data_IF_205190682180
#
_entry.id   IF_205190682180
#
_cell.length_a   1.000
_cell.length_b   1.000
_cell.length_c   1.000
_cell.angle_alpha   90.00
_cell.angle_beta   90.00
_cell.angle_gamma   90.00
#
_symmetry.space_group_name_H-M   'P 1'
#
loop_
_entity.id
_entity.type
_entity.pdbx_description
1 polymer ?
#
# COMPACT_ATOMS: atom_id res chain seq x y z
N UNK A 1 -3.52 19.49 -7.93
CA UNK A 1 -4.24 18.32 -8.51
C UNK A 1 -3.99 16.93 -7.90
N UNK A 2 -3.56 16.30 -7.47
CA UNK A 2 -2.67 15.25 -6.90
C UNK A 2 -3.07 13.49 -7.34
N UNK A 3 -4.47 13.96 -7.17
CA UNK A 3 -4.89 12.58 -8.57
C UNK A 3 -4.27 12.77 -9.63
N UNK A 4 -4.55 14.19 -10.46
CA UNK A 4 -4.35 14.42 -11.51
C UNK A 4 -2.59 13.99 -11.71
N UNK A 5 -2.23 14.41 -10.70
CA UNK A 5 -0.32 14.81 -10.43
C UNK A 5 -0.75 13.09 -10.92
N UNK A 6 -0.99 12.42 -9.70
CA UNK A 6 -0.76 10.83 -9.77
C UNK A 6 -0.65 10.11 -11.14
N UNK A 7 -2.01 10.39 -11.94
CA UNK A 7 -3.02 9.85 -13.25
C UNK A 7 -1.64 10.45 -14.11
N UNK A 8 -1.33 12.14 -14.60
CA UNK A 8 -0.17 12.30 -15.13
C UNK A 8 1.44 11.87 -15.01
N UNK A 9 1.67 11.06 -13.76
CA UNK A 9 2.92 11.03 -13.13
C UNK A 9 3.30 9.30 -14.55
N UNK A 10 4.82 9.35 -14.72
CA UNK A 10 5.29 8.35 -15.50
C UNK A 10 5.30 7.15 -14.26
N UNK A 11 4.57 7.47 -13.06
CA UNK A 11 4.39 6.00 -12.45
C UNK A 11 3.20 5.45 -12.38
N UNK A 12 2.66 6.03 -12.56
CA UNK A 12 1.22 5.01 -13.36
C UNK A 12 1.20 4.10 -13.92
N UNK A 13 0.85 2.85 -13.81
CA UNK A 13 0.80 1.45 -14.47
C UNK A 13 -0.21 1.34 -15.30
N UNK A 14 -0.48 1.90 -16.40
CA UNK A 14 -1.87 1.81 -17.26
C UNK A 14 -2.30 0.12 -17.81
N UNK A 15 -3.41 0.20 -17.62
CA UNK A 15 -3.85 -1.46 -17.59
C UNK A 15 -3.18 -2.73 -16.43
N UNK A 16 -2.46 -2.14 -16.10
CA UNK A 16 -1.91 -3.34 -14.55
C UNK A 16 -2.80 -3.85 -13.70
N UNK A 17 -2.83 -4.51 -12.88
CA UNK A 17 -3.84 -4.73 -12.37
C UNK A 17 -2.87 -5.63 -11.26
N UNK A 18 -1.59 -5.59 -10.94
CA UNK A 18 -0.52 -6.24 -10.06
C UNK A 18 0.46 -5.02 -9.94
N UNK A 19 1.53 -5.38 -9.20
CA UNK A 19 2.78 -4.94 -9.04
C UNK A 19 3.93 -6.18 -8.57
N UNK A 20 5.42 -5.96 -8.91
CA UNK A 20 6.06 -7.35 -8.39
C UNK A 20 7.51 -6.73 -8.22
N UNK A 21 8.33 -6.96 -7.51
CA UNK A 21 9.61 -6.77 -6.70
C UNK A 21 10.24 -7.89 -6.06
N UNK A 22 11.67 -7.83 -7.33
CA UNK A 22 12.31 -8.91 -6.52
C UNK A 22 11.75 -10.76 -6.75
N UNK A 23 10.78 -10.66 -7.31
CA UNK A 23 10.21 -11.98 -7.49
C UNK A 23 8.72 -12.21 -6.28
N UNK A 24 8.47 -10.98 -5.76
CA UNK A 24 7.55 -11.07 -4.52
C UNK A 24 6.57 -10.01 -5.47
N UNK A 25 4.65 -10.22 -5.58
CA UNK A 25 3.99 -10.37 -5.87
C UNK A 25 2.72 -9.80 -5.68
N UNK A 26 2.16 -8.41 -5.88
CA UNK A 26 0.74 -8.56 -5.19
C UNK A 26 -0.24 -8.38 -6.18
N UNK A 27 -1.08 -9.08 -6.61
CA UNK A 27 -2.33 -8.44 -7.79
C UNK A 27 -3.77 -8.43 -7.17
N UNK A 28 -4.46 -7.83 -8.10
CA UNK A 28 -6.00 -7.64 -7.68
C UNK A 28 -6.54 -7.72 -8.88
N UNK A 29 -7.81 -8.01 -8.98
CA UNK A 29 -8.31 -7.98 -10.54
C UNK A 29 -9.78 -7.60 -10.21
N UNK A 30 -9.91 -6.17 -10.40
CA UNK A 30 -11.05 -5.76 -10.35
C UNK A 30 -12.28 -6.57 -10.89
N UNK A 31 -13.56 -6.33 -9.51
CA UNK A 31 -14.82 -6.06 -9.98
C UNK A 31 -15.86 -5.60 -10.57
N UNK A 32 -16.60 -5.43 -10.83
CA UNK A 32 -18.03 -4.61 -11.14
C UNK A 32 -18.20 -3.57 -10.83
N UNK A 33 -17.97 -2.30 -10.47
CA UNK A 33 -17.50 -0.78 -10.34
C UNK A 33 -16.71 -0.65 -9.72
N UNK A 34 -15.60 -1.47 -9.64
CA UNK A 34 -14.27 -0.75 -9.10
C UNK A 34 -13.64 -0.43 -9.75
N UNK A 35 -12.42 0.74 -9.55
CA UNK A 35 -11.60 1.41 -10.17
C UNK A 35 -10.48 1.15 -9.04
N UNK A 36 -9.36 0.72 -10.45
CA UNK A 36 -7.98 0.02 -9.50
C UNK A 36 -7.21 0.41 -10.33
N UNK A 37 -6.24 1.66 -9.87
CA UNK A 37 -4.97 2.29 -10.43
C UNK A 37 -3.91 1.82 -9.57
N UNK A 38 -2.51 1.27 -10.34
CA UNK A 38 -1.43 1.14 -9.43
C UNK A 38 -0.23 1.88 -10.06
N UNK A 39 0.75 2.53 -9.01
CA UNK A 39 1.93 3.62 -9.38
C UNK A 39 3.13 2.76 -8.76
N UNK A 40 3.96 2.53 -9.56
CA UNK A 40 5.19 2.01 -8.78
C UNK A 40 6.01 3.39 -8.85
N UNK A 41 6.35 3.90 -7.40
CA UNK A 41 6.65 4.83 -6.63
C UNK A 41 8.36 4.83 -6.54
N UNK A 42 9.13 3.88 -6.25
CA UNK A 42 10.72 3.43 -6.29
C UNK A 42 11.04 2.92 -7.26
N UNK A 43 10.64 3.78 -8.28
CA UNK A 43 11.16 3.77 -9.94
C UNK A 43 11.70 5.41 -9.81
N UNK A 44 13.43 5.06 -10.17
CA UNK A 44 13.75 6.19 -10.40
C UNK A 44 13.19 7.64 -11.34
N UNK A 45 12.73 7.34 -12.48
CA UNK A 45 11.74 8.02 -13.32
C UNK A 45 10.25 8.45 -12.76
N UNK A 46 10.21 8.13 -11.92
CA UNK A 46 9.20 8.41 -10.93
C UNK A 46 9.22 9.86 -10.74
N UNK A 47 8.44 10.33 -10.43
CA UNK A 47 8.98 12.03 -10.99
C UNK A 47 7.60 12.50 -9.56
N UNK A 48 7.02 11.64 -9.02
CA UNK A 48 5.92 11.85 -7.67
C UNK A 48 6.97 11.84 -6.56
N UNK A 49 7.68 10.76 -6.88
CA UNK A 49 9.62 11.20 -5.36
C UNK A 49 9.66 12.66 -5.11
N UNK A 50 9.66 13.26 -6.00
CA UNK A 50 10.15 14.53 -6.17
C UNK A 50 9.03 15.55 -5.51
N UNK A 51 7.83 15.29 -6.15
CA UNK A 51 6.33 16.09 -6.00
C UNK A 51 6.38 15.29 -3.77
N UNK A 52 6.64 14.78 -3.50
CA UNK A 52 6.34 14.25 -2.23
C UNK A 52 7.47 14.49 -1.26
N UNK A 53 8.83 14.80 -1.95
CA UNK A 53 10.18 15.41 -1.12
C UNK A 53 10.73 13.91 -1.03
N UNK A 54 10.52 12.94 -1.89
CA UNK A 54 11.05 11.75 -1.56
C UNK A 54 11.75 11.19 -2.33
N UNK A 55 12.87 12.58 -2.68
CA UNK A 55 14.10 12.36 -3.63
C UNK A 55 15.24 12.14 -2.81
N UNK A 56 15.42 11.88 -1.43
CA UNK A 56 17.11 12.08 -1.14
C UNK A 56 17.67 10.88 -1.32
N UNK A 57 18.63 10.71 -0.98
CA UNK A 57 19.58 9.04 -1.22
C UNK A 57 18.90 8.46 0.38
N UNK A 58 18.35 7.04 -0.13
CA UNK A 58 18.44 6.07 1.03
C UNK A 58 17.08 6.49 1.64
N UNK A 59 15.91 7.36 1.52
CA UNK A 59 15.08 7.52 2.14
C UNK A 59 14.23 6.21 1.91
N UNK A 60 13.27 5.50 2.85
CA UNK A 60 12.42 4.18 2.85
C UNK A 60 11.43 4.82 2.45
N UNK A 61 11.07 4.27 0.86
CA UNK A 61 9.74 4.42 0.05
C UNK A 61 9.40 2.93 0.16
N UNK A 62 8.03 2.98 0.26
CA UNK A 62 7.40 2.16 -0.11
C UNK A 62 7.01 1.43 -2.11
N UNK A 63 7.43 0.18 -2.26
CA UNK A 63 7.71 0.27 -4.14
C UNK A 63 6.20 0.44 -4.51
N UNK A 64 5.17 0.49 -3.81
CA UNK A 64 3.76 0.54 -4.56
C UNK A 64 2.82 1.69 -4.03
N UNK A 65 2.52 2.54 -4.62
CA UNK A 65 0.51 3.06 -4.20
C UNK A 65 -0.24 2.67 -4.99
N UNK A 66 -1.59 2.05 -4.50
CA UNK A 66 -2.83 1.26 -4.70
C UNK A 66 -3.94 2.37 -4.69
N UNK A 67 -4.05 2.91 -5.85
CA UNK A 67 -5.73 3.97 -5.52
C UNK A 67 -6.87 2.41 -5.64
N UNK A 68 -7.76 2.40 -5.44
CA UNK A 68 -8.73 1.81 -4.88
C UNK A 68 -10.38 2.58 -4.62
N UNK A 69 -11.30 2.24 -5.99
CA UNK A 69 -12.32 3.13 -5.55
C UNK A 69 -13.27 2.06 -5.81
N UNK A 70 -14.93 2.50 -5.17
CA UNK A 70 -16.23 1.52 -4.99
C UNK A 70 -17.25 2.13 -4.53
N UNK A 71 -18.13 3.03 -5.39
CA UNK A 71 -19.27 3.76 -4.70
C UNK A 71 -18.18 5.01 -4.31
N UNK A 72 -18.71 5.09 -2.86
CA UNK A 72 -17.93 7.01 -1.91
C UNK A 72 -16.84 6.12 -1.45
N UNK A 73 -16.18 5.01 -1.38
CA UNK A 73 -15.27 4.50 -1.21
C UNK A 73 -14.14 5.02 -2.03
N UNK A 74 -12.85 5.51 -1.19
CA UNK A 74 -11.75 5.84 -1.69
C UNK A 74 -10.73 5.53 -0.93
N UNK A 75 -9.68 4.70 -1.50
CA UNK A 75 -8.49 3.92 -0.64
C UNK A 75 -7.27 4.38 -0.91
N UNK A 76 -6.34 5.21 -0.51
CA UNK A 76 -4.79 4.74 -0.96
C UNK A 76 -4.07 3.61 -0.16
N UNK A 77 -3.81 2.55 -1.09
CA UNK A 77 -2.77 1.77 -0.34
C UNK A 77 -1.92 1.69 -0.70
N UNK A 78 -0.30 1.86 0.68
CA UNK A 78 1.09 2.18 0.94
C UNK A 78 1.14 0.56 0.60
N UNK A 79 1.81 -0.38 -0.56
CA UNK A 79 2.16 -1.42 -0.49
C UNK A 79 3.53 -1.36 -0.80
N UNK A 80 4.46 -2.50 -0.01
CA UNK A 80 5.63 -2.96 0.15
C UNK A 80 5.69 -4.42 0.01
N UNK A 81 6.60 -4.75 -0.68
CA UNK A 81 7.03 -6.10 -1.11
C UNK A 81 8.30 -6.37 -0.79
N UNK A 82 8.69 -7.59 -0.10
CA UNK A 82 10.03 -8.42 0.23
C UNK A 82 10.07 -9.31 0.29
N UNK A 83 11.09 -9.62 -0.21
CA UNK A 83 11.56 -11.26 -0.44
C UNK A 83 12.17 -11.75 0.77
N UNK A 84 12.72 -10.74 1.93
CA UNK A 84 12.67 -10.87 3.17
C UNK A 84 11.88 -10.54 4.16
N UNK A 85 11.93 -11.30 5.30
CA UNK A 85 10.94 -11.00 6.64
C UNK A 85 11.25 -9.49 7.43
N UNK A 86 11.94 -8.70 6.22
CA UNK A 86 12.34 -7.63 6.83
C UNK A 86 11.18 -6.67 6.92
N UNK A 87 10.58 -6.72 8.31
CA UNK A 87 9.30 -6.11 8.60
C UNK A 87 9.32 -4.76 9.10
N UNK A 88 10.52 -4.43 9.99
CA UNK A 88 11.46 -3.30 10.25
C UNK A 88 11.38 -2.10 9.23
N UNK A 89 12.15 -2.38 8.21
CA UNK A 89 12.34 -1.99 7.19
C UNK A 89 10.98 -1.77 5.98
N UNK A 90 10.10 -2.43 5.71
CA UNK A 90 8.98 -2.45 4.94
C UNK A 90 7.82 -1.71 6.36
N UNK A 91 7.77 -1.68 7.25
CA UNK A 91 7.01 -0.81 7.89
C UNK A 91 7.10 0.47 7.96
N UNK A 92 8.37 0.80 7.99
CA UNK A 92 9.30 2.41 7.71
C UNK A 92 8.84 2.68 6.60
N UNK A 93 9.10 1.84 5.30
CA UNK A 93 8.92 2.26 4.10
C UNK A 93 7.29 2.98 3.78
N UNK A 94 6.28 2.39 4.29
CA UNK A 94 5.07 2.01 4.21
C UNK A 94 4.56 3.49 5.06
N UNK A 95 4.97 3.52 6.11
CA UNK A 95 4.25 4.78 7.13
C UNK A 95 5.35 5.90 6.64
N UNK A 96 6.73 6.07 6.57
CA UNK A 96 7.46 7.55 5.97
C UNK A 96 6.80 8.11 4.63
N UNK A 97 6.30 6.75 3.35
CA UNK A 97 5.94 7.34 2.25
C UNK A 97 4.39 7.95 2.73
N UNK A 98 3.56 7.26 3.73
CA UNK A 98 2.10 8.17 3.97
C UNK A 98 2.43 9.34 4.39
N UNK A 99 3.14 9.57 5.46
CA UNK A 99 3.58 10.85 6.27
C UNK A 99 4.11 11.89 4.79
N UNK A 100 4.75 11.29 4.11
CA UNK A 100 4.93 12.83 3.14
C UNK A 100 3.61 12.63 2.03
N UNK A 101 3.05 11.95 1.90
CA UNK A 101 2.06 11.11 0.95
C UNK A 101 0.63 13.11 1.49
N UNK A 102 0.51 12.69 2.66
CA UNK A 102 -0.32 13.10 3.86
C UNK A 102 0.09 14.66 4.39
N UNK A 103 1.14 14.78 4.22
CA UNK A 103 1.41 16.03 4.27
C UNK A 103 1.49 16.57 3.09
N UNK A 104 2.07 16.48 1.68
CA UNK A 104 1.55 17.02 0.24
C UNK A 104 0.02 17.25 -0.11
N UNK A 105 -0.54 16.35 0.58
CA UNK A 105 -2.45 16.32 0.61
C UNK A 105 -2.40 17.63 1.39
N UNK A 106 -2.30 18.26 2.33
CA UNK A 106 -2.61 18.93 3.44
C UNK A 106 -2.16 20.17 3.34
N UNK A 107 -0.75 20.17 2.67
CA UNK A 107 -0.46 21.51 2.05
C UNK A 107 -0.70 22.24 0.86
N UNK A 108 -0.89 21.41 0.22
CA UNK A 108 -1.90 21.70 -1.13
C UNK A 108 -3.00 21.83 -1.12
N UNK A 109 -4.04 22.18 0.52
CA UNK A 109 -4.35 23.27 0.40
C UNK A 109 -5.59 24.24 -0.18
N UNK A 110 -6.12 23.58 -1.26
CA UNK A 110 -7.15 24.54 -1.98
C UNK A 110 -8.53 23.35 -2.66
N UNK A 111 -9.20 23.72 -2.31
CA UNK A 111 -10.71 23.09 -2.81
C UNK A 111 -10.99 21.52 -2.53
N UNK A 112 -9.60 20.79 -1.91
CA UNK A 112 -9.89 19.04 -2.57
C UNK A 112 -11.05 18.45 -1.52
N UNK A 113 -12.12 18.29 -1.74
CA UNK A 113 -12.76 17.17 -0.85
C UNK A 113 -12.49 16.04 -0.81
N UNK A 114 -11.45 15.28 -1.37
CA UNK A 114 -11.07 13.74 -1.76
C UNK A 114 -10.57 13.46 -0.02
N UNK A 115 -11.83 12.64 0.64
CA UNK A 115 -11.42 11.95 1.75
C UNK A 115 -11.25 10.40 1.35
N UNK A 116 -9.87 10.06 2.10
CA UNK A 116 -9.83 8.68 1.28
C UNK A 116 -9.39 7.92 2.80
N UNK A 117 -9.56 6.50 3.03
CA UNK A 117 -8.72 5.50 3.68
C UNK A 117 -7.25 5.48 3.23
N UNK A 118 -6.72 5.12 4.25
CA UNK A 118 -5.42 4.84 4.06
C UNK A 118 -5.17 3.78 4.22
N UNK A 119 -4.35 2.96 3.95
CA UNK A 119 -3.97 1.48 3.93
C UNK A 119 -2.34 1.29 3.84
N UNK A 120 -2.22 0.21 4.94
CA UNK A 120 -0.80 -0.29 4.60
C UNK A 120 -0.84 -1.64 4.48
N UNK A 121 -0.03 -2.70 2.61
CA UNK A 121 -0.01 -3.88 2.42
C UNK A 121 1.59 -4.15 2.29
N UNK A 122 1.83 -5.19 3.36
CA UNK A 122 3.12 -5.47 3.71
C UNK A 122 3.40 -6.88 2.99
N UNK A 123 3.89 -7.73 1.51
CA UNK A 123 3.79 -8.84 1.42
C UNK A 123 5.45 -9.23 1.71
N UNK A 124 5.51 -9.95 2.17
CA UNK A 124 6.67 -10.57 2.82
C UNK A 124 7.09 -12.31 2.58
N UNK A 125 8.05 -12.33 1.74
CA UNK A 125 8.40 -13.77 1.63
C UNK A 125 9.44 -14.22 2.76
N UNK A 126 9.03 -14.69 3.77
CA UNK A 126 9.86 -15.16 5.00
C UNK A 126 9.10 -15.47 6.04
N UNK A 127 10.11 -15.84 7.53
CA UNK A 127 9.43 -15.79 8.82
C UNK A 127 8.88 -14.65 9.40
N UNK A 128 7.71 -14.15 9.72
CA UNK A 128 7.73 -13.06 10.76
C UNK A 128 8.70 -12.81 12.33
N UNK A 129 9.33 -11.83 12.58
CA UNK A 129 10.12 -11.58 13.36
C UNK A 129 9.89 -11.27 15.07
N UNK A 130 10.51 -11.71 15.93
CA UNK A 130 10.00 -11.58 17.10
C UNK A 130 9.44 -10.16 17.90
N UNK A 131 9.56 -9.07 17.57
CA UNK A 131 9.18 -8.24 17.55
C UNK A 131 7.74 -7.71 16.63
N UNK A 132 6.80 -8.36 15.84
CA UNK A 132 5.99 -8.63 15.18
C UNK A 132 4.86 -7.37 16.28
N UNK A 133 4.91 -7.33 16.87
CA UNK A 133 3.77 -7.05 18.21
C UNK A 133 4.06 -5.36 17.70
N UNK A 134 5.33 -5.03 17.88
CA UNK A 134 6.08 -3.50 17.86
C UNK A 134 5.54 -2.81 16.68
N UNK A 135 5.68 -3.38 15.66
CA UNK A 135 5.21 -2.90 13.80
C UNK A 135 3.69 -3.24 13.47
N UNK A 136 3.33 -3.63 14.48
CA UNK A 136 1.62 -4.16 14.46
C UNK A 136 1.24 -2.75 15.03
N UNK A 137 1.96 -2.89 16.03
CA UNK A 137 1.19 -1.07 16.96
C UNK A 137 1.12 -0.31 16.36
N UNK A 138 2.60 0.34 15.63
CA UNK A 138 2.88 1.24 14.83
C UNK A 138 1.46 1.25 13.19
N UNK A 139 2.04 0.60 12.84
CA UNK A 139 0.95 0.53 11.60
C UNK A 139 -0.46 0.90 12.42
N UNK A 140 -1.03 0.41 12.93
CA UNK A 140 -2.41 0.23 13.61
C UNK A 140 -2.56 2.11 14.10
N UNK A 141 -1.29 2.63 14.65
CA UNK A 141 -0.92 4.10 15.39
C UNK A 141 -1.53 4.71 13.78
N UNK A 142 -0.71 4.45 12.91
CA UNK A 142 -0.42 5.32 11.80
C UNK A 142 -1.72 4.86 10.89
N UNK A 143 -2.48 3.56 10.43
CA UNK A 143 -3.62 3.53 9.48
C UNK A 143 -4.85 3.35 9.95
N UNK A 144 -5.10 2.85 11.39
CA UNK A 144 -6.17 2.72 12.09
C UNK A 144 -6.27 1.15 11.97
N UNK A 145 -7.09 0.91 12.91
CA UNK A 145 -7.85 -0.95 12.53
C UNK A 145 -8.10 -1.22 11.90
N UNK A 146 -7.47 -2.36 11.65
CA UNK A 146 -7.83 -3.24 10.29
C UNK A 146 -7.96 -2.29 8.81
N UNK A 147 -7.19 -1.46 8.52
CA UNK A 147 -6.66 -0.91 7.65
C UNK A 147 -5.20 -0.82 7.53
N UNK A 148 -4.52 -1.94 7.89
CA UNK A 148 -3.33 -2.59 7.49
C UNK A 148 -2.96 -4.30 7.41
N UNK A 149 -2.46 -4.66 6.46
CA UNK A 149 -2.05 -6.36 6.81
C UNK A 149 -0.43 -6.89 6.33
N UNK A 150 -0.49 -7.73 6.61
CA UNK A 150 0.68 -8.75 6.21
C UNK A 150 0.47 -10.39 5.42
N UNK A 151 0.71 -10.18 4.23
CA UNK A 151 0.18 -11.29 3.83
C UNK A 151 1.07 -12.05 3.33
N UNK A 152 1.68 -13.01 3.89
CA UNK A 152 3.15 -13.76 3.64
C UNK A 152 2.99 -14.95 2.88
N UNK A 153 1.55 -14.83 2.00
CA UNK A 153 0.87 -16.41 1.10
C UNK A 153 0.34 -16.35 -0.11
N UNK A 154 -0.48 -15.10 0.06
CA UNK A 154 -1.44 -14.90 -1.20
C UNK A 154 -0.76 -13.09 -1.98
N UNK A 155 -0.32 -13.78 -3.26
CA UNK A 155 -0.96 -12.93 -4.16
C UNK A 155 -1.95 -11.72 -4.26
N UNK A 156 -2.97 -12.14 -3.90
CA UNK A 156 -4.34 -11.65 -4.23
C UNK A 156 -4.68 -10.66 -2.92
N UNK A 157 -4.59 -9.48 -2.72
CA UNK A 157 -4.67 -8.94 -2.31
C UNK A 157 -6.56 -8.00 -1.83
N UNK A 158 -6.78 -8.46 -2.54
CA UNK A 158 -8.46 -7.40 -2.99
C UNK A 158 -9.57 -7.91 -2.02
N UNK A 159 -9.42 -8.63 -1.54
CA UNK A 159 -10.27 -8.63 -0.11
C UNK A 159 -9.80 -7.61 0.72
N UNK A 160 -8.50 -7.50 1.28
CA UNK A 160 -7.96 -6.54 2.26
C UNK A 160 -8.38 -5.19 1.45
N UNK A 161 -8.25 -4.73 0.72
CA UNK A 161 -8.73 -3.85 -0.31
C UNK A 161 -10.55 -3.56 0.33
N UNK A 162 -11.03 -4.32 -0.16
CA UNK A 162 -12.68 -4.63 0.26
C UNK A 162 -13.08 -4.68 1.41
N UNK A 163 -12.46 -4.73 2.34
CA UNK A 163 -12.26 -5.15 3.95
C UNK A 163 -13.23 -6.29 4.19
N UNK A 164 -13.00 -6.91 3.27
CA UNK A 164 -13.78 -8.13 3.50
C UNK A 164 -12.72 -9.30 4.82
N UNK A 165 -12.91 -9.62 5.43
CA UNK A 165 -12.51 -10.48 6.67
C UNK A 165 -12.02 -11.65 6.51
N UNK A 166 -10.57 -11.97 6.85
CA UNK A 166 -9.95 -13.28 6.06
C UNK A 166 -10.73 -14.18 7.06
N UNK A 167 -11.42 -15.38 6.11
CA UNK A 167 -11.73 -16.29 6.69
C UNK A 167 -10.67 -17.03 7.53
N UNK A 168 -11.72 -17.23 9.06
CA UNK A 168 -10.93 -17.92 10.00
C UNK A 168 -10.65 -19.75 9.27
N UNK A 169 -9.32 -19.86 8.90
CA UNK A 169 -9.20 -21.15 8.91
C UNK A 169 -9.79 -22.65 10.09
N UNK A 170 -10.52 -22.88 9.45
CA UNK A 170 -11.73 -23.88 10.56
C UNK A 170 -10.36 -25.04 11.67
N UNK A 171 -10.69 -24.76 12.65
CA UNK A 171 -10.18 -26.52 13.02
C UNK A 171 -9.91 -26.99 12.22
N UNK A 172 -9.09 -27.66 11.82
CA UNK A 172 -8.84 -28.91 11.35
C UNK A 172 -9.83 -30.22 12.34
N UNK A 173 -10.71 -31.01 12.06
CA UNK A 173 -11.50 -31.90 12.71
C UNK A 173 -9.86 -32.98 12.70
N UNK A 174 -9.67 -33.32 13.72
CA UNK A 174 -8.77 -34.43 13.94
C UNK A 174 -9.73 -35.78 13.61
N UNK A 175 -9.70 -36.41 12.74
CA UNK A 175 -9.69 -37.69 12.33
C UNK A 175 -8.86 -38.70 13.26
#
# INVERSE_FOLDING_TARGET
MCFNILLLSECFLPGKTSCEDEGVSVSLKPENGETVLFFSIDNSSCQLRNILGLNQPNMAICDSLVFYAKNQERIICFVELKRSGDLSRATEQVINTYNHFNTFLQKTGENFNFTFTPKAFLKLEGSVPQEYQRYKDRLRKTFGEDNYDHNGKSTDFGNFLRGIPRKSKGKRKKS
#
